data_IF_943927435114
#
_entry.id   IF_943927435114
#
_cell.length_a   1.000
_cell.length_b   1.000
_cell.length_c   1.000
_cell.angle_alpha   90.00
_cell.angle_beta   90.00
_cell.angle_gamma   90.00
#
_symmetry.space_group_name_H-M   'P 1'
#
loop_
_entity.id
_entity.type
_entity.pdbx_description
1 polymer ?
#
# COMPACT_ATOMS: atom_id res chain seq x y z
N UNK A 1 2.07 5.42 10.44
CA UNK A 1 1.80 6.72 9.25
C UNK A 1 2.96 7.59 9.31
N UNK A 2 3.22 8.91 8.52
CA UNK A 2 4.42 9.11 8.23
C UNK A 2 4.56 10.64 9.75
N UNK A 3 5.70 10.56 10.31
CA UNK A 3 6.22 11.57 11.44
C UNK A 3 6.55 12.87 10.52
N UNK A 4 6.03 13.90 11.02
CA UNK A 4 6.16 14.83 10.65
C UNK A 4 6.32 16.20 11.40
N UNK A 5 7.46 17.15 11.82
CA UNK A 5 7.62 17.81 12.27
C UNK A 5 6.64 19.25 12.25
N UNK A 6 6.79 19.97 13.29
CA UNK A 6 6.54 21.52 12.95
C UNK A 6 6.42 22.11 11.82
N UNK A 7 7.85 22.00 11.49
CA UNK A 7 8.22 22.83 10.09
C UNK A 7 7.44 21.83 9.05
N UNK A 8 6.74 21.08 8.87
CA UNK A 8 6.34 20.24 7.59
C UNK A 8 7.41 19.28 7.49
N UNK A 9 8.73 19.05 7.79
CA UNK A 9 9.53 17.83 7.51
C UNK A 9 9.24 16.49 7.62
N UNK A 10 9.22 15.51 7.23
CA UNK A 10 8.99 14.03 6.89
C UNK A 10 10.28 13.74 7.67
N UNK A 11 10.12 13.32 9.30
CA UNK A 11 11.08 12.97 9.81
C UNK A 11 10.79 11.18 10.23
N UNK A 12 10.27 10.35 9.33
CA UNK A 12 10.25 8.90 9.40
C UNK A 12 8.77 8.23 9.51
N UNK A 13 8.86 7.28 9.97
CA UNK A 13 7.45 7.00 10.13
C UNK A 13 6.87 6.38 11.47
N UNK A 14 5.95 5.56 11.77
CA UNK A 14 5.72 5.43 12.84
C UNK A 14 5.14 3.75 12.24
N UNK A 15 5.16 2.84 13.02
CA UNK A 15 4.69 1.58 13.15
C UNK A 15 3.00 1.31 14.00
N UNK A 16 2.32 0.36 13.56
CA UNK A 16 0.95 0.28 13.95
C UNK A 16 1.34 -0.03 14.87
N UNK A 17 0.49 -0.32 16.23
CA UNK A 17 0.25 -0.49 17.42
C UNK A 17 0.36 -2.31 17.34
N UNK A 18 0.48 -2.76 17.96
CA UNK A 18 0.34 -4.58 18.62
C UNK A 18 -0.52 -4.66 19.71
N UNK A 19 -1.17 -5.38 19.75
CA UNK A 19 -2.44 -6.16 20.77
C UNK A 19 -3.00 -5.09 21.05
N UNK A 20 -3.94 -4.83 20.00
CA UNK A 20 -5.16 -3.76 19.84
C UNK A 20 -6.55 -4.92 19.41
N UNK A 21 -7.09 -4.34 20.19
CA UNK A 21 -9.16 -5.26 19.39
C UNK A 21 -9.39 -4.69 18.57
N UNK A 22 -10.52 -5.21 17.91
CA UNK A 22 -11.44 -4.66 16.70
C UNK A 22 -11.77 -3.54 17.05
N UNK A 23 -12.32 -3.04 18.16
CA UNK A 23 -12.35 -1.74 18.40
C UNK A 23 -11.72 -0.96 18.65
N UNK A 24 -10.37 -1.17 18.88
CA UNK A 24 -8.67 -0.43 19.07
C UNK A 24 -8.72 -0.17 20.16
N UNK A 25 -9.14 -0.58 21.04
CA UNK A 25 -8.54 -0.47 22.28
C UNK A 25 -7.49 -1.67 22.95
N UNK A 26 -6.75 -1.07 23.62
CA UNK A 26 -5.45 -1.75 24.25
C UNK A 26 -5.85 -3.03 24.75
N UNK A 27 -5.12 -4.58 24.85
CA UNK A 27 -5.05 -5.47 25.30
C UNK A 27 -4.29 -5.77 26.29
N UNK A 28 -4.80 -5.98 27.52
CA UNK A 28 -4.49 -5.94 28.51
C UNK A 28 -3.18 -7.12 28.64
N UNK A 29 -1.51 -6.85 29.14
CA UNK A 29 -0.71 -7.50 28.92
C UNK A 29 -0.25 -7.98 27.50
N UNK A 30 -0.87 -7.67 26.37
CA UNK A 30 -0.41 -7.76 24.88
C UNK A 30 0.06 -6.39 24.54
N UNK A 31 -0.16 -5.41 25.07
CA UNK A 31 -0.18 -4.35 23.79
C UNK A 31 0.64 -3.58 23.90
N UNK A 32 1.69 -2.97 22.80
CA UNK A 32 2.79 -2.38 22.65
C UNK A 32 2.74 -1.27 21.37
N UNK A 33 2.61 -0.09 21.96
CA UNK A 33 3.00 1.05 21.04
C UNK A 33 3.65 0.52 19.62
N UNK A 34 3.15 1.38 19.11
CA UNK A 34 4.17 1.57 17.36
C UNK A 34 5.49 2.09 17.50
N UNK A 35 6.22 2.10 17.04
CA UNK A 35 7.84 2.40 17.17
C UNK A 35 7.80 3.53 16.06
N UNK A 36 8.46 4.59 16.73
CA UNK A 36 8.94 5.81 15.49
C UNK A 36 10.51 5.38 14.82
N UNK A 37 10.30 5.07 13.89
CA UNK A 37 11.70 5.04 12.49
C UNK A 37 12.22 6.40 12.00
N UNK A 38 13.15 6.76 12.82
CA UNK A 38 12.96 8.32 12.44
C UNK A 38 14.40 8.07 11.58
N UNK A 39 14.43 8.99 10.21
CA UNK A 39 15.53 8.62 9.27
C UNK A 39 16.01 10.46 8.58
N UNK A 40 17.26 10.56 8.26
CA UNK A 40 16.98 11.68 7.20
C UNK A 40 16.30 11.84 6.35
N UNK A 41 16.36 10.57 5.99
CA UNK A 41 15.46 10.43 4.34
C UNK A 41 14.36 9.34 4.59
N UNK A 42 13.50 9.47 3.65
CA UNK A 42 12.50 8.49 3.75
C UNK A 42 11.68 8.38 2.47
N UNK A 43 11.42 6.91 2.03
CA UNK A 43 11.61 6.59 1.09
C UNK A 43 10.26 6.16 0.82
N UNK A 44 9.03 6.13 0.26
CA UNK A 44 7.67 5.80 0.21
C UNK A 44 7.59 4.90 -0.94
N UNK A 45 7.30 3.48 -0.59
CA UNK A 45 7.23 2.96 -1.88
C UNK A 45 6.02 1.78 -1.70
N UNK A 46 5.12 2.28 -0.95
CA UNK A 46 3.82 1.31 -0.58
C UNK A 46 3.33 0.66 -1.82
N UNK A 47 3.62 0.85 -3.13
CA UNK A 47 2.92 0.31 -4.42
C UNK A 47 1.46 1.11 -4.74
N UNK A 48 0.36 0.29 -5.52
CA UNK A 48 -0.42 1.36 -5.95
C UNK A 48 -1.58 1.85 -5.16
N UNK A 49 -2.29 2.62 -4.75
CA UNK A 49 -2.86 3.41 -4.10
C UNK A 49 -2.60 3.26 -2.69
N UNK A 50 -1.24 3.46 -2.19
CA UNK A 50 -0.36 3.25 -1.05
C UNK A 50 -1.15 4.62 0.22
N UNK A 51 -1.10 4.41 1.34
CA UNK A 51 -1.92 4.75 2.42
C UNK A 51 -1.23 5.88 2.94
N UNK A 52 0.12 6.02 3.07
CA UNK A 52 0.78 7.26 3.58
C UNK A 52 1.39 7.93 2.52
N UNK A 53 1.17 7.52 1.41
CA UNK A 53 1.48 8.14 0.17
C UNK A 53 0.18 8.91 0.01
N UNK A 54 -0.99 8.56 0.14
CA UNK A 54 -2.49 9.72 -0.22
C UNK A 54 -2.62 10.90 0.45
N UNK A 55 -1.90 10.14 1.78
CA UNK A 55 -2.35 11.49 2.80
C UNK A 55 -0.53 12.02 2.30
N UNK A 56 0.29 12.35 2.08
CA UNK A 56 1.07 12.87 1.82
C UNK A 56 1.27 13.62 0.18
N UNK A 57 0.54 13.10 -0.98
CA UNK A 57 0.16 13.72 -1.69
C UNK A 57 -0.69 14.76 -1.47
N UNK A 58 -1.77 14.74 -0.45
CA UNK A 58 -2.73 15.93 -0.36
C UNK A 58 -2.08 16.70 0.74
N UNK A 59 -1.43 16.23 1.71
CA UNK A 59 -0.15 17.32 2.58
C UNK A 59 0.27 18.44 2.17
N UNK A 60 0.99 18.00 0.90
CA UNK A 60 1.79 19.02 0.04
C UNK A 60 1.50 18.98 -1.11
N UNK A 61 0.24 19.01 -1.60
CA UNK A 61 -0.23 19.38 -2.89
C UNK A 61 0.31 18.76 -3.65
N UNK A 62 0.78 17.52 -3.83
CA UNK A 62 1.75 16.73 -4.68
C UNK A 62 1.40 16.75 -6.24
N UNK A 63 0.32 16.83 -6.72
CA UNK A 63 -0.64 16.41 -7.70
C UNK A 63 -1.22 17.39 -8.34
N UNK A 64 -1.43 18.84 -7.68
CA UNK A 64 -2.13 20.00 -8.09
C UNK A 64 -1.89 20.51 -9.47
N UNK A 65 -0.97 19.95 -9.97
CA UNK A 65 -0.68 19.97 -11.45
C UNK A 65 -1.22 18.97 -12.65
N UNK A 66 -1.78 18.00 -11.89
CA UNK A 66 -1.57 16.38 -12.63
C UNK A 66 -3.33 15.68 -12.67
N UNK A 67 -3.26 15.34 -13.50
CA UNK A 67 -4.74 14.69 -13.51
C UNK A 67 -4.79 13.47 -12.17
N UNK A 68 -6.45 13.10 -11.91
CA UNK A 68 -6.93 11.93 -10.85
C UNK A 68 -6.09 10.86 -11.25
N UNK A 69 -5.30 10.40 -10.38
CA UNK A 69 -5.36 8.65 -10.51
C UNK A 69 -5.46 7.91 -11.05
N UNK A 70 -5.69 7.14 -12.47
CA UNK A 70 -6.87 5.79 -12.45
C UNK A 70 -6.24 4.19 -12.21
N UNK A 71 -7.09 3.80 -11.57
CA UNK A 71 -6.44 2.16 -11.10
C UNK A 71 -7.87 1.27 -11.53
N UNK A 72 -7.05 0.18 -12.05
CA UNK A 72 -7.93 -1.08 -12.35
C UNK A 72 -7.67 -2.71 -11.21
N UNK A 73 -8.59 -2.81 -10.76
CA UNK A 73 -8.31 -4.15 -10.20
C UNK A 73 -7.74 -5.14 -10.63
N UNK A 74 -6.48 -6.16 -10.45
CA UNK A 74 -6.52 -7.40 -10.88
C UNK A 74 -6.68 -8.45 -9.87
N UNK A 75 -7.22 -9.46 -10.33
CA UNK A 75 -7.73 -10.09 -9.65
C UNK A 75 -6.53 -11.55 -10.47
N UNK A 76 -5.65 -12.23 -9.66
CA UNK A 76 -4.83 -13.63 -10.26
C UNK A 76 -5.14 -14.92 -9.30
N UNK A 77 -4.71 -15.87 -9.89
CA UNK A 77 -5.05 -17.28 -9.64
C UNK A 77 -3.83 -17.72 -10.17
N UNK A 78 -2.92 -19.16 -9.35
CA UNK A 78 -1.62 -19.69 -9.91
C UNK A 78 -2.51 -21.20 -9.62
N UNK A 79 -2.36 -22.02 -10.42
CA UNK A 79 -2.74 -23.27 -11.06
C UNK A 79 -2.16 -24.13 -11.82
N UNK A 80 -1.79 -25.75 -10.77
CA UNK A 80 -0.96 -26.64 -11.80
C UNK A 80 -1.95 -27.30 -12.38
N UNK A 81 -1.55 -27.14 -13.83
CA UNK A 81 -2.66 -28.22 -15.14
C UNK A 81 -1.67 -28.90 -15.35
N UNK A 82 -2.21 -29.96 -16.28
CA UNK A 82 -1.64 -31.23 -17.11
C UNK A 82 -0.17 -30.53 -18.12
N UNK A 83 0.73 -31.50 -17.84
CA UNK A 83 2.03 -30.95 -18.50
C UNK A 83 1.83 -31.12 -20.23
N UNK A 84 1.03 -31.92 -20.48
CA UNK A 84 0.32 -31.99 -21.96
C UNK A 84 0.06 -30.39 -22.34
N UNK A 85 -0.54 -29.46 -21.92
CA UNK A 85 -1.14 -28.25 -22.15
C UNK A 85 -0.41 -27.13 -21.83
N UNK A 86 0.36 -27.48 -20.98
CA UNK A 86 1.64 -26.35 -20.97
C UNK A 86 2.65 -26.34 -22.05
N UNK A 87 2.65 -24.64 -22.36
CA UNK A 87 3.18 -24.21 -23.64
C UNK A 87 4.34 -23.40 -22.75
N UNK A 88 5.68 -23.78 -22.55
CA UNK A 88 6.75 -22.25 -22.03
C UNK A 88 6.67 -21.05 -22.73
N UNK A 89 6.84 -20.40 -21.67
CA UNK A 89 6.97 -18.74 -22.36
C UNK A 89 5.74 -18.14 -23.13
N UNK A 90 4.74 -18.85 -23.27
CA UNK A 90 3.47 -18.52 -23.80
C UNK A 90 2.68 -17.68 -22.96
N UNK A 91 2.53 -16.64 -23.71
CA UNK A 91 1.71 -15.63 -22.36
C UNK A 91 0.26 -14.84 -23.36
N UNK A 92 -0.93 -15.24 -22.84
CA UNK A 92 -1.95 -14.85 -23.66
C UNK A 92 -2.97 -13.54 -23.19
N UNK A 93 -3.33 -12.51 -23.65
CA UNK A 93 -4.31 -11.56 -23.04
C UNK A 93 -5.49 -11.74 -24.16
N UNK A 94 -6.69 -11.64 -23.59
CA UNK A 94 -7.90 -11.51 -24.22
C UNK A 94 -8.56 -10.54 -23.66
N UNK A 95 -9.85 -10.09 -24.72
CA UNK A 95 -10.69 -8.23 -24.01
C UNK A 95 -12.11 -8.77 -24.91
N UNK A 96 -12.85 -8.55 -23.83
CA UNK A 96 -14.20 -8.42 -24.34
C UNK A 96 -15.37 -9.37 -23.47
N UNK A 97 -16.06 -10.32 -23.50
CA UNK A 97 -16.78 -11.03 -22.97
C UNK A 97 -15.91 -11.95 -21.75
N UNK A 98 -16.42 -11.36 -20.20
CA UNK A 98 -17.80 -11.05 -19.87
C UNK A 98 -18.06 -9.56 -19.72
N UNK A 99 -16.91 -8.74 -19.96
CA UNK A 99 -16.98 -7.44 -20.13
C UNK A 99 -18.13 -6.64 -21.04
N UNK A 100 -19.41 -5.65 -20.47
CA UNK A 100 -19.95 -5.29 -21.17
C UNK A 100 -19.45 -3.76 -21.54
#
# INVERSE_FOLDING_TARGET
>A
EALIDENGVVRGIVTGDLGVDREGNPKEGYYTPGMELRAKYTLFAEGCRGHIGKQLIKKYNLDSEADAQHYGIGIKEIWDIDPSKHKPGLVVHTAGWPLN
#
